data_IF_373879044763
#
_entry.id   IF_373879044763
#
_cell.length_a   1.000
_cell.length_b   1.000
_cell.length_c   1.000
_cell.angle_alpha   90.00
_cell.angle_beta   90.00
_cell.angle_gamma   90.00
#
_symmetry.space_group_name_H-M   'P 1'
#
loop_
_entity.id
_entity.type
_entity.pdbx_description
1 polymer ?
#
# COMPACT_ATOMS: atom_id res chain seq x y z
N UNK A 1 -7.02 -7.68 12.86
CA UNK A 1 -6.66 -7.46 11.54
C UNK A 1 -6.40 -6.14 10.94
N UNK A 2 -5.36 -5.80 10.29
CA UNK A 2 -4.62 -4.25 10.23
C UNK A 2 -6.32 -3.77 8.83
N UNK A 3 -6.73 -3.07 9.41
CA UNK A 3 -7.28 -2.00 7.72
C UNK A 3 -6.95 -0.85 7.18
N UNK A 4 -5.92 -0.41 7.91
CA UNK A 4 -5.41 0.75 7.00
C UNK A 4 -4.16 1.47 7.51
N UNK A 5 -3.44 1.94 6.48
CA UNK A 5 -1.81 2.09 6.28
C UNK A 5 -1.30 3.48 5.64
N UNK A 6 -0.72 4.49 6.47
CA UNK A 6 -0.73 5.60 6.05
C UNK A 6 0.49 5.55 6.02
N UNK A 7 1.46 6.22 4.42
CA UNK A 7 2.35 6.54 4.45
C UNK A 7 2.76 7.69 4.20
N UNK A 8 3.57 8.93 4.99
CA UNK A 8 3.83 10.13 4.31
C UNK A 8 4.79 10.44 3.78
N UNK A 9 5.63 9.18 3.71
CA UNK A 9 6.94 9.36 2.89
C UNK A 9 6.89 9.30 1.25
N UNK A 10 7.68 9.85 0.75
CA UNK A 10 7.83 10.00 -0.74
C UNK A 10 8.86 9.12 -1.17
N UNK A 11 9.85 8.96 0.02
CA UNK A 11 11.32 7.88 -0.14
C UNK A 11 11.16 6.46 -0.41
N UNK A 12 9.95 6.17 -0.57
CA UNK A 12 9.76 4.60 -0.08
C UNK A 12 10.27 3.91 -2.02
N UNK A 13 11.16 3.00 -1.56
CA UNK A 13 11.65 2.86 -3.04
C UNK A 13 11.36 1.38 -2.66
N UNK A 14 11.03 0.54 -2.33
CA UNK A 14 10.84 -1.17 -2.44
C UNK A 14 9.56 -1.42 -0.90
N UNK A 15 9.13 -2.61 -1.46
CA UNK A 15 8.08 -3.46 -0.68
C UNK A 15 8.36 -4.75 -0.55
N UNK A 16 8.22 -5.32 0.26
CA UNK A 16 8.81 -7.11 0.33
C UNK A 16 7.46 -8.21 -0.15
N UNK A 17 7.79 -8.98 -0.77
CA UNK A 17 7.56 -9.96 -1.83
C UNK A 17 5.46 -10.13 -0.84
N UNK A 18 6.00 -10.23 0.46
CA UNK A 18 4.68 -10.69 1.52
C UNK A 18 4.16 -9.22 2.54
N UNK A 19 4.82 -8.26 2.58
CA UNK A 19 4.39 -7.20 3.35
C UNK A 19 2.94 -6.97 3.61
N UNK A 20 1.82 -7.45 2.95
CA UNK A 20 0.42 -7.45 3.12
C UNK A 20 0.00 -8.84 3.86
N UNK A 21 0.81 -9.81 3.62
CA UNK A 21 0.29 -10.97 4.16
C UNK A 21 -0.15 -10.69 5.51
N UNK A 22 -1.68 -11.55 5.44
CA UNK A 22 -2.44 -11.48 7.20
C UNK A 22 -3.07 -10.49 7.30
N UNK A 23 -3.19 -9.67 6.56
CA UNK A 23 -3.82 -7.77 6.26
C UNK A 23 -5.54 -8.38 6.06
N UNK A 24 -5.84 -7.33 6.71
CA UNK A 24 -7.60 -7.38 5.77
C UNK A 24 -7.68 -7.54 4.84
N UNK A 25 -8.58 -8.68 4.41
CA UNK A 25 -9.22 -8.31 2.71
C UNK A 25 -9.26 -7.18 2.10
N UNK A 26 -9.76 -5.75 2.82
CA UNK A 26 -10.24 -4.83 2.02
C UNK A 26 -8.80 -3.73 2.73
N UNK A 27 -7.77 -3.81 2.25
CA UNK A 27 -6.60 -3.17 3.00
C UNK A 27 -6.68 -1.69 2.44
N UNK A 28 -6.52 -0.18 3.10
CA UNK A 28 -6.50 1.06 2.41
C UNK A 28 -4.95 1.45 2.53
N UNK A 29 -4.52 1.73 1.64
CA UNK A 29 -3.01 2.24 1.72
C UNK A 29 -3.23 3.88 1.65
N UNK A 30 -2.93 5.17 2.74
CA UNK A 30 -3.09 6.03 2.56
C UNK A 30 -1.25 6.83 2.05
N UNK A 31 -1.44 7.56 0.11
CA UNK A 31 0.29 7.54 0.14
C UNK A 31 -0.30 9.46 -0.07
N UNK A 32 1.00 10.09 -0.46
CA UNK A 32 0.97 11.22 -0.79
C UNK A 32 0.89 10.97 -1.98
N UNK A 33 -0.46 12.42 -2.82
CA UNK A 33 -0.70 12.25 -4.11
C UNK A 33 0.29 12.26 -4.91
N UNK A 34 1.93 13.16 -4.82
CA UNK A 34 2.83 13.23 -5.91
C UNK A 34 3.05 11.57 -6.37
N UNK A 35 3.24 10.66 -5.70
CA UNK A 35 3.94 9.18 -5.42
C UNK A 35 2.21 7.71 -5.85
N UNK A 36 0.73 8.36 -5.80
CA UNK A 36 -0.21 7.80 -6.05
C UNK A 36 -0.29 6.40 -7.09
N UNK A 37 0.45 6.95 -8.12
CA UNK A 37 0.70 5.60 -9.45
C UNK A 37 1.70 5.04 -9.27
N UNK A 38 2.99 5.63 -8.57
CA UNK A 38 3.78 4.92 -8.36
C UNK A 38 3.43 3.69 -6.88
N UNK A 39 2.93 3.91 -5.82
CA UNK A 39 2.92 3.18 -5.11
C UNK A 39 1.42 2.14 -5.35
N UNK A 40 0.88 2.70 -6.25
CA UNK A 40 -0.07 1.44 -6.88
C UNK A 40 0.41 0.44 -7.42
N UNK A 41 1.67 0.78 -8.03
CA UNK A 41 2.12 -0.15 -8.78
C UNK A 41 3.04 -0.99 -7.91
N UNK A 42 3.92 -0.42 -6.77
CA UNK A 42 4.38 -1.06 -5.89
C UNK A 42 3.97 -1.76 -4.53
N UNK A 43 2.53 -1.40 -4.40
CA UNK A 43 1.81 -2.55 -3.50
C UNK A 43 0.81 -3.52 -3.84
N UNK A 44 0.70 -3.80 -5.66
CA UNK A 44 0.25 -4.54 -6.14
C UNK A 44 0.80 -5.90 -5.89
N UNK A 45 -0.04 -6.84 -5.47
CA UNK A 45 0.54 -8.55 -5.38
C UNK A 45 1.28 -8.53 -4.02
N UNK A 46 1.89 -7.90 -3.23
CA UNK A 46 2.56 -7.73 -2.05
C UNK A 46 1.91 -8.14 -0.86
N UNK A 47 1.16 -9.49 -0.79
CA UNK A 47 0.59 -10.64 0.07
C UNK A 47 -0.70 -10.08 0.52
N UNK A 48 -1.38 -9.15 -0.80
CA UNK A 48 -3.15 -9.08 -0.62
C UNK A 48 -3.50 -8.18 -1.85
N UNK A 49 -4.33 -9.11 -2.55
CA UNK A 49 -4.69 -9.02 -3.62
C UNK A 49 -6.08 -7.83 -3.85
N UNK A 50 -6.47 -7.55 -2.75
CA UNK A 50 -7.99 -6.27 -2.49
C UNK A 50 -6.57 -5.62 -1.60
N UNK A 51 -5.87 -4.60 -2.57
CA UNK A 51 -5.66 -3.14 -1.73
C UNK A 51 -5.76 -1.83 -2.75
N UNK A 52 -6.14 -0.88 -1.51
CA UNK A 52 -6.92 -0.24 -2.29
C UNK A 52 -5.94 1.09 -1.71
N UNK A 53 -5.36 1.61 -3.10
CA UNK A 53 -4.15 3.02 -2.73
C UNK A 53 -4.81 4.24 -2.25
N UNK A 54 -5.14 5.10 -1.62
CA UNK A 54 -5.83 6.62 -1.76
C UNK A 54 -4.74 7.43 -1.66
N UNK A 55 -5.22 8.52 -2.41
CA UNK A 55 -4.38 10.05 -1.70
C UNK A 55 -4.32 10.68 -0.42
N UNK A 56 -3.49 10.66 -0.02
CA UNK A 56 -3.78 11.86 1.22
C UNK A 56 -3.30 13.42 0.59
#
# INVERSE_FOLDING_TARGET
>A
KLKTITIKSTKLKKVGKKAFKGTSHKLTIKVPKKKLAAYKKLFKNKGNKKVVVKAI
#
